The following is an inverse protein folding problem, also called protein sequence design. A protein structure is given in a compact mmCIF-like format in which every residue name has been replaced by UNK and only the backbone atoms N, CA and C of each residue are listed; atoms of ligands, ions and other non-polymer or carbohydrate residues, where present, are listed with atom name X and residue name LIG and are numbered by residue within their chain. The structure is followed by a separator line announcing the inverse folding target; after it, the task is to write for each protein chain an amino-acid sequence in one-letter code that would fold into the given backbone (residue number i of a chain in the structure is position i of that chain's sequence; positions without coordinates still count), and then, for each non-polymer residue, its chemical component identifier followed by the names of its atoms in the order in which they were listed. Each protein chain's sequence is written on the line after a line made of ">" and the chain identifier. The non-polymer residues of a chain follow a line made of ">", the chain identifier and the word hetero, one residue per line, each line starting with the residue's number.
data_IF_838145245996
#
_entry.id   IF_838145245996
#
_cell.length_a   1.000
_cell.length_b   1.000
_cell.length_c   1.000
_cell.angle_alpha   90.00
_cell.angle_beta   90.00
_cell.angle_gamma   90.00
#
_symmetry.space_group_name_H-M   'P 1'
#
loop_
_entity.id
_entity.type
_entity.pdbx_description
1 polymer ?
#
# COMPACT_ATOMS: atom_id res chain seq x y z
N UNK A 1 -17.55 -10.24 36.22
CA UNK A 1 -17.56 -10.15 34.86
C UNK A 1 -16.45 -10.54 34.01
N UNK A 2 -16.34 -11.40 32.77
CA UNK A 2 -15.41 -12.19 32.68
C UNK A 2 -14.35 -10.94 32.38
N UNK A 3 -12.81 -11.06 32.28
CA UNK A 3 -12.00 -10.16 32.12
C UNK A 3 -11.76 -10.14 30.79
N UNK A 4 -12.61 -8.77 29.66
CA UNK A 4 -11.76 -8.35 28.54
C UNK A 4 -10.64 -8.92 28.42
N UNK A 5 -10.02 -9.35 26.94
CA UNK A 5 -8.80 -9.80 26.31
C UNK A 5 -8.82 -8.39 26.35
N UNK A 6 -6.78 -8.39 26.51
CA UNK A 6 -6.34 -7.24 26.30
C UNK A 6 -4.86 -8.10 25.83
N UNK A 7 -4.59 -7.64 24.48
CA UNK A 7 -3.25 -7.83 23.74
C UNK A 7 -1.81 -6.99 24.18
N UNK A 8 -1.34 -7.78 24.98
CA UNK A 8 -0.13 -6.86 25.20
C UNK A 8 1.07 -5.89 24.48
N UNK A 9 0.75 -6.05 23.07
CA UNK A 9 1.50 -5.29 21.76
C UNK A 9 0.11 -4.33 21.09
N UNK A 10 -0.73 -4.18 21.13
CA UNK A 10 -1.79 -3.55 21.09
C UNK A 10 -1.10 -2.18 19.93
N UNK A 11 -0.41 -1.29 21.20
CA UNK A 11 0.17 -0.43 20.67
C UNK A 11 1.11 -0.24 19.96
N UNK A 12 1.97 -1.62 19.81
CA UNK A 12 2.94 -2.15 18.40
C UNK A 12 2.14 -2.32 17.40
N UNK A 13 0.91 -2.78 17.56
CA UNK A 13 0.59 -2.99 16.33
C UNK A 13 -0.27 -1.82 15.68
N UNK A 14 -0.91 -1.28 16.42
CA UNK A 14 -1.81 0.13 16.18
C UNK A 14 0.07 1.36 15.09
N UNK A 15 0.77 0.81 15.89
CA UNK A 15 1.47 1.73 15.00
C UNK A 15 2.70 1.30 14.10
N UNK A 16 2.70 -0.18 13.62
CA UNK A 16 2.76 -0.86 12.28
C UNK A 16 1.90 -0.91 11.70
N UNK A 17 0.03 -0.40 11.79
CA UNK A 17 -0.86 0.07 10.96
C UNK A 17 -0.52 1.90 10.12
N UNK A 18 -0.12 2.36 11.44
CA UNK A 18 0.22 3.80 11.19
C UNK A 18 1.35 3.89 10.24
N UNK A 19 2.54 2.93 10.37
CA UNK A 19 3.48 3.13 9.09
C UNK A 19 3.06 2.44 7.77
N UNK A 20 2.41 1.34 7.65
CA UNK A 20 1.64 0.84 6.69
C UNK A 20 0.79 2.22 5.59
N UNK A 21 0.14 2.89 6.27
CA UNK A 21 -0.73 3.79 6.05
C UNK A 21 0.38 4.96 5.06
N UNK A 22 1.07 5.23 6.03
CA UNK A 22 2.49 6.21 5.94
C UNK A 22 2.82 5.84 4.46
N UNK A 23 3.27 4.81 4.19
CA UNK A 23 3.84 3.88 2.99
C UNK A 23 3.02 3.81 2.13
N UNK A 24 1.72 3.70 2.11
CA UNK A 24 0.79 3.78 0.86
C UNK A 24 0.48 5.13 0.43
N UNK A 25 0.86 5.92 1.21
CA UNK A 25 0.92 7.19 1.06
C UNK A 25 1.61 7.83 -0.12
N UNK A 26 3.00 7.21 0.64
CA UNK A 26 4.40 7.55 -0.03
C UNK A 26 4.01 7.34 -1.32
N UNK A 27 3.85 5.59 -1.61
CA UNK A 27 3.35 5.19 -2.87
C UNK A 27 2.08 5.75 -3.82
N UNK A 28 1.30 6.37 -3.30
CA UNK A 28 0.40 7.11 -3.94
C UNK A 28 0.80 8.52 -4.92
N UNK A 29 1.96 9.45 -3.96
CA UNK A 29 2.82 10.12 -4.01
C UNK A 29 3.63 9.88 -5.50
N UNK A 30 4.48 8.69 -5.14
CA UNK A 30 5.24 8.87 -6.46
C UNK A 30 4.47 7.70 -7.81
N UNK A 31 3.51 7.76 -7.83
CA UNK A 31 2.99 7.17 -8.67
C UNK A 31 1.71 8.48 -9.57
N UNK A 32 1.56 9.53 -8.78
CA UNK A 32 1.32 10.62 -8.82
C UNK A 32 2.40 11.71 -9.71
N UNK A 33 3.74 11.02 -9.47
CA UNK A 33 4.33 12.19 -9.91
C UNK A 33 5.22 11.30 -10.85
N UNK A 34 5.05 9.69 -11.34
CA UNK A 34 4.81 9.26 -12.43
C UNK A 34 4.43 9.77 -13.71
N UNK A 35 2.96 9.49 -13.10
CA UNK A 35 1.60 9.93 -14.31
C UNK A 35 1.97 11.58 -14.82
N UNK A 36 2.40 12.34 -13.77
CA UNK A 36 2.68 13.75 -14.46
C UNK A 36 3.93 13.64 -15.25
N UNK A 37 5.01 12.94 -14.82
CA UNK A 37 6.34 12.68 -16.05
C UNK A 37 5.60 12.25 -17.22
N UNK A 38 4.74 11.01 -17.39
CA UNK A 38 4.26 10.20 -18.05
C UNK A 38 3.11 11.41 -19.31
N UNK A 39 2.32 11.71 -18.39
CA UNK A 39 1.59 13.58 -19.12
C UNK A 39 2.27 14.17 -19.62
N UNK A 40 3.71 14.76 -19.24
CA UNK A 40 4.42 15.83 -19.47
C UNK A 40 5.46 15.14 -21.06
N UNK A 41 5.67 14.01 -20.92
CA UNK A 41 6.34 13.84 -22.10
C UNK A 41 5.13 13.36 -22.90
N UNK A 42 4.01 12.83 -22.78
CA UNK A 42 3.28 12.82 -23.81
C UNK A 42 2.63 13.92 -24.83
N UNK A 43 2.67 15.18 -23.73
CA UNK A 43 2.53 16.30 -24.65
C UNK A 43 3.25 17.22 -25.61
N UNK A 44 4.88 16.37 -25.26
CA UNK A 44 5.86 16.92 -26.20
C UNK A 44 5.93 16.29 -27.39
N UNK A 45 5.41 14.92 -27.28
CA UNK A 45 5.53 13.44 -28.30
C UNK A 45 4.43 14.30 -29.37
N UNK A 46 2.93 14.90 -28.64
CA UNK A 46 1.85 15.52 -29.24
C UNK A 46 2.67 16.25 -30.06
N UNK A 47 3.06 17.38 -29.34
CA UNK A 47 4.16 18.83 -30.55
C UNK A 47 4.72 18.38 -31.44
N UNK A 48 5.57 17.14 -31.13
CA UNK A 48 6.78 16.62 -32.52
C UNK A 48 5.87 16.25 -33.29
N UNK A 49 4.47 15.16 -32.83
CA UNK A 49 3.38 14.89 -34.26
C UNK A 49 3.05 15.57 -35.15
N UNK A 50 2.59 16.94 -34.30
CA UNK A 50 1.77 17.82 -35.07
C UNK A 50 2.46 18.81 -35.82
N UNK A 51 3.97 18.72 -35.60
CA UNK A 51 4.95 19.38 -36.22
C UNK A 51 5.06 18.84 -37.80
N UNK A 52 4.90 17.17 -37.46
CA UNK A 52 5.71 16.47 -38.60
C UNK A 52 4.59 15.91 -39.50
N UNK A 53 2.95 16.28 -38.91
CA UNK A 53 1.54 16.14 -40.02
C UNK A 53 1.53 17.66 -40.39
N UNK A 54 1.94 18.67 -39.96
CA UNK A 54 1.88 19.89 -40.53
C UNK A 54 2.70 19.83 -41.62
N UNK A 55 4.56 19.30 -41.68
CA UNK A 55 5.47 19.33 -42.58
C UNK A 55 5.32 19.03 -43.98
N UNK A 56 3.78 18.00 -43.80
CA UNK A 56 3.24 17.25 -45.14
C UNK A 56 3.11 18.62 -46.67
N UNK A 57 2.80 19.69 -45.82
CA UNK A 57 2.00 21.07 -46.83
C UNK A 57 3.40 21.53 -47.15
N UNK A 58 4.45 21.54 -46.58
CA UNK A 58 5.98 22.47 -47.13
C UNK A 58 6.68 22.15 -48.29
N UNK A 59 5.72 22.07 -49.71
CA UNK A 59 6.57 22.59 -50.95
C UNK A 59 6.77 23.91 -51.10
N UNK A 60 6.46 24.78 -50.31
CA UNK A 60 7.04 26.68 -50.46
C UNK A 60 7.81 26.70 -49.59
N UNK A 61 8.56 26.14 -48.45
CA UNK A 61 9.49 26.68 -47.21
C UNK A 61 10.69 26.99 -47.89
N UNK A 62 11.00 27.96 -47.14
CA UNK A 62 12.15 29.11 -47.72
C UNK A 62 13.43 28.00 -46.91
N UNK A 63 14.75 28.43 -47.12
CA UNK A 63 15.65 27.33 -46.49
C UNK A 63 15.91 27.95 -44.93
N UNK A 64 15.42 28.95 -44.67
CA UNK A 64 15.72 29.44 -43.36
C UNK A 64 14.09 29.05 -42.40
N UNK A 65 13.33 29.04 -42.74
CA UNK A 65 11.96 28.10 -42.37
C UNK A 65 12.80 26.51 -42.07
N UNK A 66 13.25 25.66 -43.09
CA UNK A 66 13.54 24.48 -42.84
C UNK A 66 14.49 24.33 -41.62
N UNK A 67 15.32 25.23 -41.66
CA UNK A 67 16.61 24.86 -40.92
C UNK A 67 15.88 25.25 -39.47
N UNK A 68 15.04 26.59 -39.01
CA UNK A 68 14.03 26.38 -37.80
C UNK A 68 13.47 25.44 -37.42
N UNK A 69 13.09 24.86 -38.15
CA UNK A 69 11.83 23.73 -38.08
C UNK A 69 13.04 22.20 -37.52
N UNK A 70 13.96 21.84 -38.18
CA UNK A 70 14.84 20.99 -38.04
C UNK A 70 15.50 20.83 -36.43
N UNK A 71 15.70 22.57 -36.53
CA UNK A 71 16.13 22.42 -34.78
C UNK A 71 14.99 22.53 -33.41
N UNK A 72 14.35 22.74 -34.00
CA UNK A 72 12.89 22.81 -32.94
C UNK A 72 12.52 21.11 -32.79
N UNK A 73 12.70 20.84 -34.02
CA UNK A 73 12.64 19.16 -33.66
C UNK A 73 13.89 18.39 -32.75
N UNK A 74 15.13 18.66 -33.43
CA UNK A 74 16.04 18.28 -32.27
C UNK A 74 16.14 18.48 -30.96
N UNK A 75 15.43 19.79 -30.56
CA UNK A 75 15.45 20.30 -29.64
C UNK A 75 13.84 19.45 -28.73
N UNK A 76 13.16 19.25 -29.53
CA UNK A 76 11.90 18.10 -28.94
C UNK A 76 12.49 16.89 -28.80
N UNK A 77 13.32 16.09 -29.62
CA UNK A 77 13.90 14.68 -29.15
C UNK A 77 14.28 14.83 -28.18
N UNK A 78 15.77 16.20 -27.51
CA UNK A 78 16.12 15.57 -26.89
C UNK A 78 15.30 15.99 -25.19
N UNK A 79 14.25 16.71 -25.34
CA UNK A 79 13.37 17.17 -24.38
C UNK A 79 12.62 15.43 -24.17
N UNK A 80 12.60 14.84 -25.36
CA UNK A 80 11.62 13.35 -25.74
C UNK A 80 12.45 12.74 -24.76
N UNK A 81 14.02 12.63 -24.65
CA UNK A 81 14.86 11.37 -24.62
C UNK A 81 15.12 12.04 -22.48
N UNK A 82 15.17 12.79 -22.11
CA UNK A 82 14.93 13.46 -20.89
C UNK A 82 13.71 13.35 -20.35
N UNK A 83 12.74 13.11 -20.97
CA UNK A 83 11.27 13.04 -20.28
C UNK A 83 11.05 11.39 -20.20
N UNK A 84 11.84 10.59 -20.94
CA UNK A 84 11.73 9.08 -20.85
C UNK A 84 12.93 8.75 -20.03
N UNK A 85 13.95 9.47 -19.58
CA UNK A 85 14.84 8.79 -18.59
C UNK A 85 13.84 9.59 -17.16
N UNK A 86 13.11 10.32 -17.21
CA UNK A 86 12.52 10.95 -15.78
C UNK A 86 11.07 9.92 -15.52
N UNK A 87 10.60 9.20 -16.65
CA UNK A 87 9.10 8.62 -16.27
C UNK A 87 10.01 7.28 -16.01
N UNK A 88 11.16 6.67 -16.28
CA UNK A 88 12.12 5.36 -15.78
C UNK A 88 12.30 5.50 -14.32
N UNK A 89 12.57 6.97 -14.08
CA UNK A 89 13.28 7.06 -12.78
C UNK A 89 12.10 6.83 -12.19
N UNK A 90 10.93 7.68 -12.53
CA UNK A 90 9.71 7.51 -11.25
C UNK A 90 9.49 6.64 -11.48
N UNK A 91 9.51 5.96 -12.58
CA UNK A 91 8.70 4.12 -12.14
C UNK A 91 9.79 3.53 -11.22
N UNK A 92 11.14 3.41 -11.55
CA UNK A 92 11.86 2.89 -10.52
C UNK A 92 11.83 3.65 -8.71
N UNK A 93 11.41 4.56 -8.82
CA UNK A 93 10.74 5.24 -7.23
C UNK A 93 9.36 4.60 -6.97
N UNK A 94 8.44 4.23 -8.16
CA UNK A 94 7.33 3.45 -7.59
C UNK A 94 7.50 2.12 -7.52
N UNK A 95 8.55 1.41 -7.76
CA UNK A 95 8.96 -0.15 -7.28
C UNK A 95 9.39 0.24 -5.76
N UNK A 96 10.14 0.87 -5.78
CA UNK A 96 10.89 1.14 -4.00
C UNK A 96 9.72 1.82 -2.96
N UNK A 97 9.06 2.27 -3.14
CA UNK A 97 7.66 2.52 -2.86
C UNK A 97 6.73 1.35 -2.05
N UNK A 98 6.71 0.57 -3.48
CA UNK A 98 5.26 -0.56 -3.10
C UNK A 98 6.51 -1.98 -2.54
N UNK A 99 7.76 -1.99 -2.71
CA UNK A 99 8.75 -2.64 -1.38
C UNK A 99 8.40 -2.18 -0.39
N UNK A 100 8.72 -1.55 0.00
CA UNK A 100 8.86 -0.58 1.19
C UNK A 100 7.33 -1.01 1.92
N UNK A 101 6.03 -0.69 1.19
CA UNK A 101 4.81 -0.80 1.61
C UNK A 101 4.57 -2.64 2.10
N UNK A 102 5.22 -3.44 1.28
CA UNK A 102 5.36 -4.90 0.95
C UNK A 102 5.84 -5.45 2.59
N UNK A 103 6.85 -4.89 2.85
CA UNK A 103 7.55 -4.99 3.96
C UNK A 103 6.79 -4.53 5.13
N UNK A 104 6.24 -3.44 4.98
CA UNK A 104 5.67 -2.87 6.64
C UNK A 104 3.78 -3.87 6.79
N UNK A 105 3.16 -3.98 5.48
CA UNK A 105 2.59 -5.05 5.81
C UNK A 105 2.67 -6.55 6.10
N UNK A 106 3.80 -6.85 5.66
CA UNK A 106 4.42 -8.16 6.40
C UNK A 106 4.51 -7.77 7.68
N UNK A 107 5.31 -6.90 8.33
CA UNK A 107 5.39 -6.68 9.52
C UNK A 107 4.28 -6.45 10.54
N UNK A 108 3.22 -5.88 9.99
CA UNK A 108 1.79 -5.68 10.73
C UNK A 108 1.02 -7.17 10.81
N UNK A 109 1.28 -8.06 9.51
CA UNK A 109 0.20 -9.34 9.72
C UNK A 109 1.35 -10.10 10.55
N UNK A 110 2.47 -10.28 10.76
CA UNK A 110 3.06 -10.78 11.66
C UNK A 110 2.93 -10.55 13.48
N UNK A 111 2.18 -9.06 13.25
CA UNK A 111 1.89 -8.98 14.62
C UNK A 111 0.20 -9.12 15.20
N UNK A 112 -0.54 -9.00 14.27
CA UNK A 112 -1.68 -9.63 13.89
C UNK A 112 -2.18 -11.14 13.93
N UNK A 113 -1.17 -11.77 14.06
CA UNK A 113 -0.76 -12.98 13.65
C UNK A 113 -0.78 -13.90 15.28
N UNK A 114 0.28 -13.01 15.91
CA UNK A 114 0.20 -13.32 17.50
C UNK A 114 -0.85 -12.91 18.40
N UNK A 115 -1.52 -11.84 18.04
CA UNK A 115 -2.59 -11.37 18.72
C UNK A 115 -3.68 -12.44 18.75
N UNK A 116 -4.00 -12.75 17.47
CA UNK A 116 -5.00 -13.57 16.74
C UNK A 116 -5.05 -15.16 17.44
N UNK A 117 -3.60 -16.09 17.69
CA UNK A 117 -3.24 -17.06 18.61
C UNK A 117 -3.66 -16.95 20.11
N UNK A 118 -2.96 -15.29 20.60
CA UNK A 118 -3.03 -15.16 22.09
C UNK A 118 -4.69 -14.95 22.29
N UNK A 119 -5.41 -14.59 21.73
CA UNK A 119 -7.08 -14.06 21.70
C UNK A 119 -7.26 -15.84 21.95
N UNK A 120 -7.17 -16.73 20.67
CA UNK A 120 -7.46 -18.32 20.45
C UNK A 120 -7.27 -19.20 21.95
N UNK A 121 -5.72 -18.18 22.43
CA UNK A 121 -5.31 -19.34 24.01
C UNK A 121 -6.43 -18.58 24.72
N UNK A 122 -6.72 -17.50 25.00
CA UNK A 122 -7.30 -16.78 26.07
C UNK A 122 -8.74 -17.47 26.20
N UNK A 123 -9.34 -17.69 24.90
CA UNK A 123 -10.60 -18.47 24.73
C UNK A 123 -11.07 -19.48 25.14
N UNK A 124 -9.71 -20.15 25.19
CA UNK A 124 -9.55 -21.67 25.08
C UNK A 124 -9.27 -22.02 26.79
N UNK A 125 -8.55 -20.85 27.75
CA UNK A 125 -8.49 -21.22 29.36
C UNK A 125 -9.96 -20.40 29.88
N UNK A 126 -10.74 -19.39 29.38
CA UNK A 126 -11.71 -18.53 29.59
C UNK A 126 -12.80 -19.97 29.40
N UNK A 127 -13.12 -20.89 28.16
CA UNK A 127 -14.05 -22.09 28.04
C UNK A 127 -13.20 -23.28 29.36
N UNK A 128 -11.89 -23.63 29.96
CA UNK A 128 -11.73 -24.40 30.87
C UNK A 128 -12.17 -23.94 31.80
N UNK A 129 -11.91 -22.54 33.13
CA UNK A 129 -12.32 -21.99 33.96
C UNK A 129 -13.95 -22.06 33.84
N UNK A 130 -14.75 -21.81 33.26
CA UNK A 130 -16.08 -21.94 32.88
C UNK A 130 -16.60 -23.44 33.30
N UNK A 131 -16.18 -24.46 32.22
CA UNK A 131 -16.29 -25.96 32.39
C UNK A 131 -15.98 -26.34 34.11
N UNK A 132 -14.83 -25.75 34.64
CA UNK A 132 -14.72 -26.27 35.80
C UNK A 132 -15.67 -25.28 37.01
N UNK A 133 -15.88 -24.27 36.98
CA UNK A 133 -16.82 -23.67 37.80
C UNK A 133 -18.44 -24.14 37.70
N UNK A 134 -19.06 -24.63 36.28
CA UNK A 134 -20.27 -25.12 36.29
C UNK A 134 -19.80 -27.12 37.16
N UNK A 135 -18.28 -27.39 36.71
CA UNK A 135 -18.17 -29.15 37.69
C UNK A 135 -18.35 -29.06 38.78
N UNK A 136 -18.18 -27.75 39.65
CA UNK A 136 -17.82 -27.76 40.80
C UNK A 136 -19.29 -27.03 41.45
N UNK A 137 -19.87 -26.47 40.50
CA UNK A 137 -21.47 -26.18 41.26
C UNK A 137 -22.37 -27.32 41.06
N UNK A 138 -21.92 -27.95 39.46
CA UNK A 138 -23.08 -29.46 39.88
C UNK A 138 -22.24 -30.34 41.04
N UNK A 139 -21.45 -30.31 41.23
CA UNK A 139 -20.94 -31.85 42.47
C UNK A 139 -21.75 -30.54 43.62
N UNK A 140 -21.45 -29.93 43.91
CA UNK A 140 -21.61 -28.99 45.19
C UNK A 140 -23.57 -29.41 45.43
N UNK A 141 -24.40 -29.26 44.34
CA UNK A 141 -25.55 -29.31 44.01
C UNK A 141 -26.04 -30.59 44.53
N UNK A 142 -25.38 -31.97 43.89
CA UNK A 142 -25.38 -33.27 44.02
C UNK A 142 -25.14 -33.32 45.93
N UNK A 143 -24.13 -32.89 46.57
CA UNK A 143 -23.54 -33.20 47.67
C UNK A 143 -24.95 -32.57 48.39
N UNK A 144 -25.85 -31.31 48.48
CA UNK A 144 -26.75 -31.08 48.99
C UNK A 144 -27.98 -32.20 48.72
N UNK A 145 -28.58 -32.05 47.33
CA UNK A 145 -29.27 -33.49 47.58
C UNK A 145 -29.55 -34.13 48.22
N UNK A 146 -28.10 -34.80 48.63
CA UNK A 146 -27.60 -36.52 49.29
C UNK A 146 -27.44 -36.04 50.38
N UNK A 147 -27.61 -34.80 51.39
CA UNK A 147 -28.14 -34.37 52.89
C UNK A 147 -29.50 -34.28 52.85
N UNK A 148 -30.01 -34.13 51.83
CA UNK A 148 -31.41 -33.66 52.50
C UNK A 148 -32.38 -35.23 52.40
N UNK A 149 -32.06 -36.10 51.78
CA UNK A 149 -32.27 -37.30 51.86
C UNK A 149 -31.83 -38.68 52.70
N UNK A 150 -31.09 -38.02 53.71
CA UNK A 150 -30.90 -38.85 54.42
C UNK A 150 -30.95 -38.46 56.09
#
# INVERSE_FOLDING_TARGET
>A
MAKQFRFPLEKVLDYKKNIEDLKAGELNRSREKKKKEEEKLKSIEEKKQDILIGDVSRENMTLNQLNISTDYLLQLNDQIDKGEERVLDAGTEVENKLDHLNEASKDKKAVEKLRDRKLGEHKILEKKVERKKTDEIANRSDLTKRKITS
#
